data_IF_474098313003
#
_entry.id   IF_474098313003
#
_cell.length_a   1.000
_cell.length_b   1.000
_cell.length_c   1.000
_cell.angle_alpha   90.00
_cell.angle_beta   90.00
_cell.angle_gamma   90.00
#
_symmetry.space_group_name_H-M   'P 1'
#
loop_
_entity.id
_entity.type
_entity.pdbx_description
1 polymer ?
#
# COMPACT_ATOMS: atom_id res chain seq x y z
N UNK A 1 -25.57 -4.08 -30.24
CA UNK A 1 -24.84 -3.38 -29.16
C UNK A 1 -24.96 -4.23 -27.78
N UNK A 2 -24.37 -5.43 -27.50
CA UNK A 2 -24.07 -5.67 -26.41
C UNK A 2 -23.10 -5.04 -25.37
N UNK A 3 -23.18 -4.17 -24.49
CA UNK A 3 -22.56 -3.60 -23.67
C UNK A 3 -22.19 -4.49 -22.16
N UNK A 4 -20.76 -5.02 -22.64
CA UNK A 4 -20.07 -6.04 -21.67
C UNK A 4 -19.75 -5.26 -20.34
N UNK A 5 -20.89 -5.49 -19.46
CA UNK A 5 -20.88 -4.90 -18.49
C UNK A 5 -20.01 -5.85 -17.69
N UNK A 6 -18.70 -5.33 -17.41
CA UNK A 6 -17.46 -5.90 -16.62
C UNK A 6 -17.91 -5.90 -15.15
N UNK A 7 -18.84 -7.47 -14.63
CA UNK A 7 -18.74 -8.06 -13.54
C UNK A 7 -17.05 -7.31 -12.13
N UNK A 8 -17.73 -6.44 -11.93
CA UNK A 8 -16.14 -6.13 -11.00
C UNK A 8 -16.35 -6.94 -9.66
N UNK A 9 -15.85 -8.19 -9.33
CA UNK A 9 -15.93 -9.05 -8.05
C UNK A 9 -15.29 -7.92 -7.15
N UNK A 10 -16.19 -7.71 -6.07
CA UNK A 10 -15.82 -6.71 -5.00
C UNK A 10 -14.58 -7.04 -4.08
N UNK A 11 -13.66 -7.28 -4.88
CA UNK A 11 -12.21 -7.69 -3.95
C UNK A 11 -11.17 -7.90 -4.61
N UNK A 12 -11.30 -7.33 -5.75
CA UNK A 12 -10.11 -7.30 -6.75
C UNK A 12 -9.54 -5.67 -6.97
N UNK A 13 -8.45 -5.57 -6.90
CA UNK A 13 -7.90 -4.21 -7.36
C UNK A 13 -8.07 -4.07 -8.91
N UNK A 14 -9.08 -2.74 -9.55
CA UNK A 14 -9.21 -2.47 -10.93
C UNK A 14 -7.23 -2.52 -11.32
N UNK A 15 -7.40 -2.37 -12.77
CA UNK A 15 -6.11 -2.07 -13.48
C UNK A 15 -5.87 -1.21 -13.02
N UNK A 16 -6.37 0.26 -13.44
CA UNK A 16 -5.68 1.80 -13.16
C UNK A 16 -5.24 1.77 -11.68
N UNK A 17 -5.81 1.24 -10.58
CA UNK A 17 -5.43 1.19 -9.08
C UNK A 17 -4.20 0.53 -9.06
N UNK A 18 -3.87 -0.94 -10.05
CA UNK A 18 -2.72 -1.96 -9.74
C UNK A 18 -1.63 -1.17 -10.96
N UNK A 19 -2.32 -0.53 -11.86
CA UNK A 19 -0.85 0.41 -12.37
C UNK A 19 -0.41 1.67 -11.44
N UNK A 20 -1.47 2.22 -11.00
CA UNK A 20 -0.87 3.66 -10.46
C UNK A 20 0.01 3.16 -8.38
N UNK A 21 -0.29 1.73 -8.28
CA UNK A 21 0.23 1.63 -7.28
C UNK A 21 1.58 0.36 -7.57
N UNK A 22 1.53 0.38 -8.86
CA UNK A 22 3.44 -0.05 -9.18
C UNK A 22 4.39 0.83 -9.48
N UNK A 23 3.36 2.12 -10.22
CA UNK A 23 4.28 3.76 -10.32
C UNK A 23 4.69 4.15 -9.12
N UNK A 24 3.82 4.19 -7.72
CA UNK A 24 4.08 5.11 -6.83
C UNK A 24 5.29 3.71 -6.18
N UNK A 25 5.41 2.63 -6.30
CA UNK A 25 6.17 1.52 -5.89
C UNK A 25 7.36 2.29 -6.50
N UNK A 26 7.80 2.25 -7.58
CA UNK A 26 8.76 2.73 -8.63
C UNK A 26 9.50 4.04 -7.67
N UNK A 27 8.86 4.88 -7.08
CA UNK A 27 9.54 5.72 -6.33
C UNK A 27 9.81 5.94 -5.05
N UNK A 28 9.65 4.50 -4.17
CA UNK A 28 9.92 4.43 -3.16
C UNK A 28 10.69 2.99 -2.71
N UNK A 29 11.65 2.29 -3.60
CA UNK A 29 12.51 1.59 -3.21
C UNK A 29 13.41 1.70 -4.30
N UNK A 30 14.39 2.37 -4.14
CA UNK A 30 15.78 2.49 -4.76
C UNK A 30 16.70 1.60 -3.88
N UNK A 31 16.43 0.40 -3.53
CA UNK A 31 17.20 -0.40 -3.37
C UNK A 31 16.53 -1.89 -4.11
N UNK A 32 17.73 -2.58 -5.03
CA UNK A 32 16.99 -3.71 -5.59
C UNK A 32 16.62 -4.91 -5.49
N UNK A 33 17.11 -5.48 -4.26
CA UNK A 33 16.49 -6.75 -4.21
C UNK A 33 15.00 -6.61 -3.05
N UNK A 34 14.91 -5.80 -2.12
CA UNK A 34 13.52 -5.75 -1.64
C UNK A 34 12.31 -5.03 -3.23
N UNK A 35 12.92 -4.46 -3.69
CA UNK A 35 11.93 -4.08 -4.87
C UNK A 35 11.38 -5.45 -5.80
N UNK A 36 12.90 -5.84 -6.26
CA UNK A 36 12.35 -7.43 -7.09
C UNK A 36 11.46 -8.92 -6.15
N UNK A 37 11.42 -8.29 -4.57
CA UNK A 37 10.60 -9.13 -4.17
C UNK A 37 9.72 -8.66 -4.08
N UNK A 38 9.30 -7.62 -3.92
CA UNK A 38 8.15 -7.04 -3.92
C UNK A 38 7.22 -7.20 -4.96
N UNK A 39 8.03 -6.79 -6.39
CA UNK A 39 7.56 -7.10 -7.60
C UNK A 39 7.21 -8.06 -8.18
N UNK A 40 7.75 -9.61 -7.39
CA UNK A 40 7.48 -10.71 -7.64
C UNK A 40 6.41 -11.54 -7.08
N UNK A 41 6.14 -10.37 -5.39
CA UNK A 41 4.96 -10.71 -4.30
C UNK A 41 3.47 -10.09 -4.96
N UNK A 42 3.85 -8.89 -5.29
CA UNK A 42 2.76 -8.68 -6.72
C UNK A 42 2.03 -9.19 -7.74
N UNK A 43 2.98 -10.39 -8.95
CA UNK A 43 2.34 -10.57 -9.99
C UNK A 43 2.39 -12.21 -9.12
N UNK A 44 2.39 -12.81 -7.69
CA UNK A 44 1.60 -13.61 -7.36
C UNK A 44 0.06 -12.82 -6.94
N UNK A 45 -0.16 -12.00 -6.56
CA UNK A 45 -0.95 -11.21 -5.96
C UNK A 45 -2.38 -11.19 -7.10
N UNK A 46 -1.62 -10.50 -8.23
CA UNK A 46 -2.58 -10.11 -9.42
C UNK A 46 -2.71 -11.66 -9.85
N UNK A 47 -1.91 -12.89 -9.98
CA UNK A 47 -2.45 -14.17 -10.22
C UNK A 47 -3.40 -14.66 -9.39
N UNK A 48 -3.68 -14.53 -7.89
CA UNK A 48 -4.42 -14.90 -7.10
C UNK A 48 -5.94 -14.02 -7.55
N UNK A 49 -5.64 -13.30 -7.85
CA UNK A 49 -7.51 -12.58 -8.62
C UNK A 49 -7.47 -12.86 -9.86
N UNK A 50 -6.81 -13.73 -10.14
CA UNK A 50 -7.66 -14.39 -11.78
C UNK A 50 -7.05 -13.79 -12.99
N UNK A 51 -5.84 -12.70 -13.01
CA UNK A 51 -5.57 -12.14 -14.22
C UNK A 51 -4.48 -12.58 -15.08
N UNK A 52 -4.63 -12.57 -16.71
CA UNK A 52 -3.95 -13.16 -17.40
C UNK A 52 -2.49 -13.10 -17.48
N UNK A 53 -1.22 -13.72 -17.74
CA UNK A 53 0.12 -13.11 -17.86
C UNK A 53 -0.01 -12.06 -18.77
N UNK A 54 -0.35 -11.85 -19.82
CA UNK A 54 -0.44 -10.45 -20.52
C UNK A 54 -1.01 -9.29 -19.76
N UNK A 55 -2.14 -8.97 -19.45
CA UNK A 55 -2.67 -8.43 -18.33
C UNK A 55 -1.70 -7.45 -17.43
N UNK A 56 -1.14 -9.12 -17.31
CA UNK A 56 0.26 -8.61 -16.00
C UNK A 56 1.36 -8.03 -16.29
N UNK A 57 1.69 -8.52 -17.25
CA UNK A 57 2.76 -8.19 -18.29
C UNK A 57 2.90 -6.40 -18.55
N UNK A 58 1.48 -6.08 -19.36
CA UNK A 58 1.36 -4.47 -19.54
C UNK A 58 0.99 -3.56 -18.25
N UNK A 59 0.61 -4.43 -17.44
CA UNK A 59 0.59 -3.58 -15.52
C UNK A 59 1.93 -3.08 -15.55
N UNK A 60 2.54 -4.09 -15.18
CA UNK A 60 4.06 -4.66 -14.67
C UNK A 60 5.42 -3.63 -15.19
N UNK A 61 4.63 -3.68 -17.09
CA UNK A 61 6.00 -3.12 -17.86
C UNK A 61 6.94 -3.93 -17.61
N UNK A 62 7.23 -5.40 -17.68
CA UNK A 62 7.44 -6.34 -17.92
C UNK A 62 6.92 -7.14 -19.61
N UNK A 63 8.23 -7.98 -19.71
CA UNK A 63 8.10 -8.30 -20.84
C UNK A 63 6.74 -10.13 -20.36
N UNK A 64 6.74 -10.47 -21.68
CA UNK A 64 5.67 -11.58 -21.46
C UNK A 64 6.54 -13.00 -20.68
N UNK A 65 7.57 -13.18 -21.13
CA UNK A 65 8.45 -14.60 -21.23
C UNK A 65 8.72 -14.15 -19.01
N UNK A 66 9.02 -12.71 -18.96
CA UNK A 66 9.95 -12.55 -17.93
C UNK A 66 8.37 -13.01 -16.38
N UNK A 67 7.01 -12.33 -17.00
CA UNK A 67 5.82 -12.63 -16.22
C UNK A 67 6.06 -14.57 -15.89
N UNK A 68 5.71 -14.60 -17.34
CA UNK A 68 5.69 -16.66 -17.32
C UNK A 68 6.51 -17.42 -16.54
N UNK A 69 7.96 -16.96 -16.67
CA UNK A 69 8.88 -17.44 -16.09
C UNK A 69 8.67 -17.15 -14.19
N UNK A 70 8.06 -16.44 -13.94
CA UNK A 70 8.06 -16.00 -12.65
C UNK A 70 5.99 -17.12 -12.15
N UNK A 71 5.38 -17.03 -12.71
CA UNK A 71 4.17 -17.62 -12.81
C UNK A 71 4.54 -19.16 -12.64
N UNK A 72 5.17 -19.95 -13.69
CA UNK A 72 5.77 -21.31 -13.57
C UNK A 72 6.80 -21.17 -12.64
N UNK A 73 7.34 -20.35 -11.85
CA UNK A 73 8.30 -20.79 -10.16
C UNK A 73 7.23 -20.95 -9.38
N UNK A 74 6.23 -20.00 -9.38
CA UNK A 74 5.06 -19.97 -8.29
C UNK A 74 3.78 -21.40 -8.43
N UNK A 75 3.96 -21.89 -9.48
CA UNK A 75 2.58 -22.52 -9.78
C UNK A 75 3.40 -23.93 -9.10
N UNK A 76 4.51 -24.28 -8.98
CA UNK A 76 5.42 -25.19 -8.20
C UNK A 76 5.78 -25.64 -6.92
N UNK A 77 5.29 -24.69 -5.97
CA UNK A 77 5.59 -24.79 -4.37
C UNK A 77 4.91 -23.70 -3.52
N UNK A 78 3.45 -23.17 -3.78
CA UNK A 78 2.69 -22.40 -2.98
C UNK A 78 1.60 -22.03 -3.36
N UNK A 79 0.65 -22.20 -2.09
CA UNK A 79 -0.58 -21.28 -2.51
C UNK A 79 -0.33 -20.02 -2.39
N UNK A 80 -1.08 -19.26 -3.80
CA UNK A 80 -1.55 -17.87 -4.40
C UNK A 80 -1.82 -17.21 -3.23
N UNK A 81 -1.18 -15.69 -2.65
CA UNK A 81 -1.24 -15.09 -1.45
C UNK A 81 -2.47 -14.28 -1.32
N UNK A 82 -3.93 -13.91 -0.79
CA UNK A 82 -4.66 -13.53 -0.35
C UNK A 82 -4.39 -12.23 0.08
N UNK A 83 -4.89 -11.12 -0.62
CA UNK A 83 -5.22 -9.59 -0.66
C UNK A 83 -6.55 -9.35 -0.19
N UNK A 84 -7.43 -9.12 1.07
CA UNK A 84 -8.57 -7.48 0.71
C UNK A 84 -7.92 -6.35 0.29
N UNK A 85 -8.61 -5.95 -0.40
CA UNK A 85 -8.32 -4.35 -0.86
C UNK A 85 -9.63 -3.79 0.06
N UNK A 86 -9.98 -4.01 0.62
CA UNK A 86 -10.68 -2.93 1.65
C UNK A 86 -10.24 -2.32 2.78
N UNK A 87 -10.19 -0.96 2.86
CA UNK A 87 -9.23 0.07 3.29
C UNK A 87 -9.47 -0.28 5.19
N UNK A 88 -10.56 -0.85 5.35
CA UNK A 88 -10.84 -1.08 6.83
C UNK A 88 -10.24 -2.64 7.45
N UNK A 89 -9.39 -3.04 7.14
CA UNK A 89 -8.48 -3.55 7.40
C UNK A 89 -7.75 -3.01 8.50
N UNK A 90 -7.26 -4.42 10.27
CA UNK A 90 -6.90 -3.91 11.01
C UNK A 90 -5.33 -4.20 11.77
N UNK A 91 -5.13 -5.14 10.22
CA UNK A 91 -3.41 -5.91 10.94
C UNK A 91 -2.21 -4.86 10.05
N UNK A 92 -1.22 -5.11 11.63
CA UNK A 92 -0.01 -4.12 11.86
C UNK A 92 0.39 -3.24 10.37
N UNK A 93 0.69 -4.43 9.50
CA UNK A 93 1.27 -4.00 7.99
C UNK A 93 0.29 -2.66 7.62
N UNK A 94 -0.89 -2.90 7.30
CA UNK A 94 -2.17 -2.57 6.50
C UNK A 94 -2.37 -0.97 7.15
N UNK A 95 -2.33 -1.20 8.70
CA UNK A 95 -2.62 -0.03 9.28
C UNK A 95 -0.99 0.93 9.36
N UNK A 96 0.10 0.53 9.23
CA UNK A 96 1.42 0.74 9.22
C UNK A 96 1.31 1.74 7.76
N UNK A 97 0.59 1.01 6.39
CA UNK A 97 0.61 1.32 5.19
C UNK A 97 -0.34 2.70 4.96
N UNK A 98 -1.56 2.73 5.96
CA UNK A 98 -2.39 3.81 5.71
C UNK A 98 -1.53 5.14 6.60
N UNK A 99 -1.02 4.74 8.10
CA UNK A 99 -0.44 5.84 8.45
C UNK A 99 0.66 6.59 7.47
N UNK A 100 1.35 5.31 6.81
CA UNK A 100 2.80 6.26 5.96
C UNK A 100 2.19 7.03 4.99
N UNK A 101 0.82 6.71 4.36
CA UNK A 101 0.43 7.66 3.26
C UNK A 101 -0.35 8.88 4.03
N UNK A 102 -1.18 9.06 5.22
CA UNK A 102 -1.61 10.02 5.92
C UNK A 102 -0.22 10.87 6.02
N UNK A 103 0.86 10.31 6.31
CA UNK A 103 2.09 11.01 6.70
C UNK A 103 3.05 11.88 5.87
N UNK A 104 2.66 11.27 4.18
CA UNK A 104 3.27 11.77 2.90
C UNK A 104 1.93 13.18 2.60
N UNK A 105 0.40 12.99 2.62
CA UNK A 105 0.05 13.89 2.51
C UNK A 105 -0.02 14.94 3.16
N UNK A 106 -0.10 14.72 4.55
CA UNK A 106 0.61 15.79 5.33
C UNK A 106 2.08 16.93 5.47
N UNK A 107 3.40 15.80 4.84
CA UNK A 107 4.13 16.52 4.48
C UNK A 107 4.09 17.17 3.06
N UNK A 108 3.39 16.84 1.71
CA UNK A 108 3.15 17.83 1.08
C UNK A 108 1.89 18.70 1.04
N UNK A 109 1.15 18.51 2.07
CA UNK A 109 0.55 19.85 2.56
C UNK A 109 0.69 21.03 3.18
N UNK A 110 1.55 20.58 4.17
CA UNK A 110 2.27 21.69 5.38
C UNK A 110 3.53 22.21 4.95
N UNK A 111 4.33 23.28 4.75
CA UNK A 111 5.75 23.15 3.92
C UNK A 111 6.71 23.03 5.16
N UNK A 112 6.26 23.04 6.58
CA UNK A 112 7.26 22.82 7.59
C UNK A 112 6.57 21.66 8.46
N UNK A 113 6.00 20.16 7.80
CA UNK A 113 5.66 19.39 8.21
C UNK A 113 6.95 18.59 8.99
N UNK A 114 6.85 18.25 10.19
CA UNK A 114 7.82 17.54 11.44
C UNK A 114 7.79 16.26 10.52
N UNK A 115 6.93 15.61 10.27
CA UNK A 115 6.91 13.96 9.61
C UNK A 115 7.81 14.34 7.93
N UNK A 116 8.01 14.80 7.73
CA UNK A 116 8.42 15.27 6.47
C UNK A 116 9.83 14.03 6.19
N UNK A 117 10.84 14.50 7.27
CA UNK A 117 12.39 13.55 7.12
C UNK A 117 11.75 12.35 7.58
N UNK A 118 10.76 12.00 8.39
CA UNK A 118 10.73 10.49 8.86
C UNK A 118 10.51 9.65 7.51
N UNK A 119 9.49 10.41 6.63
CA UNK A 119 8.57 9.84 5.80
C UNK A 119 9.53 9.51 4.27
N UNK A 120 10.55 10.75 4.43
CA UNK A 120 11.76 10.98 3.12
C UNK A 120 12.79 9.35 3.60
N UNK A 121 12.83 9.09 4.57
CA UNK A 121 13.70 8.29 5.02
C UNK A 121 13.05 6.77 4.82
N UNK A 122 11.61 6.31 4.99
CA UNK A 122 10.51 5.74 4.96
C UNK A 122 10.74 5.33 3.29
N UNK A 123 10.51 6.51 2.23
CA UNK A 123 11.01 6.44 1.06
C UNK A 123 11.92 5.83 0.40
N UNK A 124 13.18 5.68 1.09
CA UNK A 124 14.32 5.74 0.50
C UNK A 124 14.90 4.58 1.08
N UNK A 125 13.80 3.86 2.09
CA UNK A 125 14.47 2.59 2.79
C UNK A 125 15.39 2.43 3.61
N UNK A 126 15.45 3.62 3.96
CA UNK A 126 16.61 4.05 5.13
C UNK A 126 16.09 4.04 6.45
N UNK A 127 14.74 3.61 6.66
CA UNK A 127 14.18 3.50 7.56
C UNK A 127 13.23 2.41 7.28
N UNK A 128 12.74 1.59 8.37
CA UNK A 128 12.15 0.71 8.50
C UNK A 128 10.90 0.51 9.40
N UNK A 129 9.43 0.10 9.09
CA UNK A 129 8.99 -0.13 10.02
C UNK A 129 9.05 -1.11 11.21
N UNK A 130 9.04 -0.72 12.14
CA UNK A 130 9.20 -1.19 13.91
C UNK A 130 8.12 -0.62 14.73
N UNK A 131 7.59 -1.90 15.96
CA UNK A 131 7.12 -0.60 16.84
C UNK A 131 7.04 0.84 17.58
N UNK A 132 8.54 0.77 17.78
CA UNK A 132 9.14 2.28 17.86
C UNK A 132 9.07 3.21 16.67
N UNK A 133 9.40 3.14 15.46
CA UNK A 133 9.46 3.54 14.02
C UNK A 133 7.80 3.97 14.01
N UNK A 134 6.86 3.29 14.12
CA UNK A 134 5.82 3.71 14.27
C UNK A 134 5.04 4.47 15.61
N UNK A 135 5.23 4.22 16.84
CA UNK A 135 5.34 5.32 17.65
C UNK A 135 5.39 6.71 17.57
N UNK A 136 7.09 6.44 16.79
CA UNK A 136 7.51 7.67 16.72
C UNK A 136 7.13 8.91 15.19
N UNK A 137 6.48 8.08 14.50
CA UNK A 137 5.66 8.28 13.08
C UNK A 137 4.34 8.97 13.99
N UNK A 138 3.66 7.93 14.83
CA UNK A 138 2.49 8.76 15.10
C UNK A 138 2.65 10.24 16.08
N UNK A 139 3.63 10.14 16.88
CA UNK A 139 3.67 11.60 17.17
C UNK A 139 4.20 12.60 16.61
N UNK A 140 4.95 12.56 15.62
CA UNK A 140 5.49 13.26 14.83
C UNK A 140 4.00 13.92 14.00
N UNK A 141 3.38 13.00 13.82
CA UNK A 141 1.95 13.07 12.46
C UNK A 141 0.95 14.05 13.91
N UNK A 142 0.98 13.51 15.06
CA UNK A 142 0.04 14.51 15.94
C UNK A 142 0.14 15.69 15.94
N UNK A 143 1.69 15.49 16.10
CA UNK A 143 2.13 17.37 16.58
C UNK A 143 1.89 17.98 15.13
N UNK A 144 1.70 17.63 14.12
CA UNK A 144 1.59 18.44 12.48
C UNK A 144 -0.15 18.39 12.48
N UNK A 145 -0.58 17.27 12.72
CA UNK A 145 -2.20 17.50 12.78
C UNK A 145 -2.55 18.49 13.73
N UNK A 146 -2.41 18.72 15.00
CA UNK A 146 -2.64 19.79 15.69
C UNK A 146 -2.42 21.36 15.55
N UNK A 147 -1.17 20.98 15.12
CA UNK A 147 -0.77 22.52 14.44
C UNK A 147 -0.70 22.90 12.95
N UNK A 148 -1.26 22.22 12.54
CA UNK A 148 -1.52 22.49 11.17
C UNK A 148 -3.52 21.88 10.59
N UNK A 149 -3.87 22.22 11.83
CA UNK A 149 -5.65 21.99 11.89
C UNK A 149 -6.30 23.18 10.81
N UNK A 150 -5.90 24.18 11.03
CA UNK A 150 -6.38 25.39 9.88
C UNK A 150 -6.50 25.12 8.83
N UNK A 151 -5.32 24.03 8.09
CA UNK A 151 -4.79 23.69 6.74
C UNK A 151 -5.44 23.31 6.50
N UNK A 152 -5.24 21.52 7.22
CA UNK A 152 -5.19 20.71 6.88
C UNK A 152 -6.87 20.32 6.97
N UNK A 153 -7.38 19.43 5.59
CA UNK A 153 -8.68 18.92 5.48
C UNK A 153 -9.04 17.80 6.97
N UNK A 154 -10.38 17.93 7.29
CA UNK A 154 -11.15 17.37 8.45
C UNK A 154 -10.97 16.05 8.50
N UNK A 155 -10.44 14.91 7.00
CA UNK A 155 -10.75 13.91 6.77
C UNK A 155 -9.18 13.26 7.08
N UNK A 156 -8.29 14.18 7.01
CA UNK A 156 -6.38 13.78 7.87
C UNK A 156 -7.04 13.79 9.30
N UNK A 157 -7.83 14.01 9.96
CA UNK A 157 -7.67 13.77 11.67
C UNK A 157 -8.05 12.55 11.68
N UNK A 158 -9.32 12.66 10.75
CA UNK A 158 -10.37 11.48 11.08
C UNK A 158 -9.26 10.23 10.76
N UNK A 159 -9.01 10.30 9.24
CA UNK A 159 -8.02 9.35 9.47
C UNK A 159 -6.95 8.72 10.36
N UNK A 160 -6.49 9.58 10.86
CA UNK A 160 -5.50 9.46 11.89
C UNK A 160 -5.92 8.72 13.26
N UNK A 161 -7.36 9.15 13.72
CA UNK A 161 -7.76 8.49 14.59
C UNK A 161 -8.60 7.36 14.37
N UNK A 162 -8.92 7.24 13.03
CA UNK A 162 -9.14 5.68 12.97
C UNK A 162 -8.37 4.73 12.92
N UNK A 163 -6.61 4.77 12.46
CA UNK A 163 -5.72 4.43 12.39
C UNK A 163 -4.71 4.32 13.85
N UNK A 164 -5.09 5.37 14.57
CA UNK A 164 -4.43 5.29 15.84
C UNK A 164 -5.43 4.43 16.94
N UNK A 165 -6.46 4.28 16.95
CA UNK A 165 -7.18 3.31 17.51
C UNK A 165 -7.09 2.09 16.83
N UNK A 166 -6.84 1.85 15.69
CA UNK A 166 -6.39 0.21 15.30
C UNK A 166 -5.18 -0.08 15.74
N UNK A 167 -4.54 0.59 15.73
CA UNK A 167 -2.97 0.15 16.20
C UNK A 167 -2.77 0.10 17.87
N UNK A 168 -3.33 0.83 18.81
CA UNK A 168 -4.02 0.53 19.92
C UNK A 168 -4.78 -0.29 20.42
N UNK A 169 -5.86 -1.04 19.69
CA UNK A 169 -6.86 -2.12 20.37
C UNK A 169 -6.14 -3.63 20.02
N UNK A 170 -4.80 -3.50 19.68
CA UNK A 170 -3.84 -4.79 19.18
C UNK A 170 -4.65 -4.99 17.64
N UNK A 171 -4.06 -4.79 16.66
CA UNK A 171 -3.82 -5.11 15.26
C UNK A 171 -4.45 -6.69 15.37
N UNK A 172 -4.91 -7.44 14.07
CA UNK A 172 -5.65 -8.53 13.72
C UNK A 172 -4.42 -9.26 12.96
N UNK A 173 -3.71 -10.25 14.28
CA UNK A 173 -2.51 -10.79 12.96
C UNK A 173 -3.37 -11.43 11.53
N UNK A 174 -2.48 -11.03 10.98
CA UNK A 174 -2.64 -11.62 9.61
C UNK A 174 -3.34 -12.61 9.00
N UNK A 175 -3.90 -13.57 8.65
CA UNK A 175 -3.93 -14.67 8.32
C UNK A 175 -2.56 -15.86 7.39
N UNK A 176 -2.81 -17.00 7.63
CA UNK A 176 -1.79 -16.95 7.22
C UNK A 176 -1.33 -17.71 5.61
N UNK A 177 -2.39 -17.34 4.61
CA UNK A 177 -2.25 -17.11 3.54
C UNK A 177 -2.14 -15.57 3.12
N UNK A 178 -1.98 -14.91 4.02
CA UNK A 178 -2.04 -13.02 3.54
C UNK A 178 -0.56 -12.94 2.66
N UNK A 179 -0.61 -11.67 1.79
CA UNK A 179 0.27 -11.21 0.76
C UNK A 179 1.41 -10.85 2.20
N UNK A 180 2.44 -10.47 1.77
CA UNK A 180 3.64 -10.06 2.44
C UNK A 180 3.60 -8.87 3.33
N UNK A 181 4.06 -8.87 4.22
CA UNK A 181 3.67 -7.18 4.90
C UNK A 181 4.21 -6.00 4.55
N UNK A 182 4.99 -6.37 3.43
CA UNK A 182 5.31 -5.32 2.61
C UNK A 182 4.42 -4.71 1.61
N UNK A 183 3.93 -6.15 0.74
CA UNK A 183 3.39 -5.40 0.07
C UNK A 183 2.33 -5.19 0.64
N UNK A 184 1.25 -5.34 1.39
CA UNK A 184 0.01 -5.34 2.07
C UNK A 184 0.32 -3.41 2.54
N UNK A 185 1.31 -3.05 3.18
CA UNK A 185 1.96 -1.93 3.43
C UNK A 185 2.13 -1.25 2.57
N UNK A 186 1.79 -1.42 1.41
CA UNK A 186 2.69 -0.87 -0.42
C UNK A 186 1.09 -0.51 -0.13
N UNK A 187 0.02 -1.87 -0.58
CA UNK A 187 -1.24 -1.28 -1.23
C UNK A 187 -2.44 -0.46 -0.06
N UNK A 188 -2.10 -0.81 1.11
CA UNK A 188 -2.80 0.17 2.31
C UNK A 188 -2.26 1.64 2.33
N UNK A 189 -1.00 2.08 1.88
CA UNK A 189 -0.80 3.32 1.49
C UNK A 189 -1.34 3.82 0.38
N UNK A 190 -0.69 3.42 -0.98
CA UNK A 190 -1.98 3.60 -2.28
C UNK A 190 -3.56 3.75 -2.31
N UNK A 191 -3.97 2.70 -1.59
CA UNK A 191 -5.80 3.24 -1.45
C UNK A 191 -5.99 4.50 -0.13
N UNK A 192 -5.36 4.19 0.74
CA UNK A 192 -5.22 5.72 1.62
C UNK A 192 -5.03 6.83 0.81
N UNK A 193 -3.89 7.20 0.25
CA UNK A 193 -3.49 8.48 -0.53
C UNK A 193 -4.52 8.47 -1.65
N UNK A 194 -5.27 7.66 -2.15
CA UNK A 194 -6.10 7.53 -2.97
C UNK A 194 -7.75 8.12 -2.40
N UNK A 195 -8.02 7.73 -1.38
CA UNK A 195 -9.21 8.50 -0.56
C UNK A 195 -8.72 9.68 -0.10
N UNK A 196 -7.48 9.90 0.31
CA UNK A 196 -6.83 11.38 0.90
C UNK A 196 -7.43 12.22 -0.43
N UNK A 197 -7.19 11.68 -1.75
CA UNK A 197 -7.31 13.12 -2.55
C UNK A 197 -8.27 13.19 -3.52
N UNK A 198 -9.51 11.96 -2.89
CA UNK A 198 -10.78 11.75 -3.11
C UNK A 198 -10.44 11.21 -5.02
N UNK A 199 -9.33 10.33 -5.54
CA UNK A 199 -8.93 9.72 -6.44
C UNK A 199 -9.85 8.09 -6.35
N UNK A 200 -10.89 7.66 -5.00
CA UNK A 200 -11.03 6.59 -4.61
C UNK A 200 -12.83 6.34 -5.01
#
# INVERSE_FOLDING_TARGET
MEGDAVRQEPGALSEEQAARMLAGMNEVIRAGEEMRRLRTEMIRLFAGFGWTQDKIARITQMSQPAVSKQMTRFAADEPLPRLGVALQQHDVAWLEGRLWALAEEVAETLDAARCARFVAALARGRRRFTPQSTDELRRLLEADLRLGAAELPAAFRTAYDEISRGLDTGAEPAGPASAAASVRRTVARQLQRDRLRGDA
#
